data_IF_659886442084
#
_entry.id   IF_659886442084
#
_cell.length_a   1.000
_cell.length_b   1.000
_cell.length_c   1.000
_cell.angle_alpha   90.00
_cell.angle_beta   90.00
_cell.angle_gamma   90.00
#
_symmetry.space_group_name_H-M   'P 1'
#
loop_
_entity.id
_entity.type
_entity.pdbx_description
1 polymer ?
#
# COMPACT_ATOMS: atom_id res chain seq x y z
N UNK A 1 -24.73 -18.39 -4.18
CA UNK A 1 -24.23 -18.88 -5.31
C UNK A 1 -23.11 -18.22 -5.90
N UNK A 2 -22.22 -18.08 -5.67
CA UNK A 2 -21.43 -17.27 -6.96
C UNK A 2 -21.90 -17.56 -8.40
N UNK A 3 -21.91 -16.86 -9.20
CA UNK A 3 -22.95 -16.36 -10.66
C UNK A 3 -21.91 -15.60 -11.59
N UNK A 4 -20.87 -14.93 -11.09
CA UNK A 4 -20.41 -14.30 -11.83
C UNK A 4 -18.80 -13.77 -11.17
N UNK A 5 -17.94 -13.46 -11.59
CA UNK A 5 -16.31 -13.11 -11.51
C UNK A 5 -16.15 -12.06 -12.25
N UNK A 6 -15.86 -10.36 -12.47
CA UNK A 6 -15.25 -10.04 -13.38
C UNK A 6 -14.40 -8.93 -12.82
N UNK A 7 -13.79 -8.75 -13.58
CA UNK A 7 -12.09 -7.87 -13.37
C UNK A 7 -12.76 -6.12 -14.49
N UNK A 8 -12.00 -5.25 -13.26
CA UNK A 8 -12.19 -4.03 -13.75
C UNK A 8 -10.85 -3.24 -14.13
N UNK A 9 -10.10 -2.73 -14.67
CA UNK A 9 -9.31 -1.92 -15.23
C UNK A 9 -9.63 -0.67 -15.22
N UNK A 10 -9.05 -0.23 -14.18
CA UNK A 10 -9.16 1.84 -14.84
C UNK A 10 -8.01 2.22 -14.79
N UNK A 11 -7.55 2.97 -15.80
CA UNK A 11 -6.55 4.12 -16.16
C UNK A 11 -6.71 5.18 -14.58
N UNK A 12 -5.57 5.08 -13.85
CA UNK A 12 -5.64 6.42 -12.71
C UNK A 12 -4.25 7.10 -13.50
N UNK A 13 -4.36 7.19 -14.33
CA UNK A 13 -3.09 7.89 -14.83
C UNK A 13 -1.85 7.61 -15.13
N UNK A 14 -0.77 7.66 -14.06
CA UNK A 14 0.85 7.32 -13.88
C UNK A 14 0.27 5.27 -13.78
N UNK A 15 -0.61 4.14 -13.27
CA UNK A 15 -0.94 2.99 -13.60
C UNK A 15 -2.07 2.84 -13.26
N UNK A 16 -2.65 1.50 -13.62
CA UNK A 16 -3.90 0.92 -13.96
C UNK A 16 -4.44 0.85 -12.44
N UNK A 17 -5.52 1.03 -12.02
CA UNK A 17 -6.48 -0.28 -10.61
C UNK A 17 -6.96 -0.86 -10.89
N UNK A 18 -7.11 -2.36 -10.26
CA UNK A 18 -7.48 -3.34 -10.67
C UNK A 18 -8.84 -4.24 -9.73
N UNK A 19 -10.19 -3.95 -10.13
CA UNK A 19 -11.19 -4.48 -9.15
C UNK A 19 -11.90 -5.54 -9.70
N UNK A 20 -12.46 -6.26 -8.46
CA UNK A 20 -12.86 -7.39 -8.48
C UNK A 20 -14.31 -7.15 -8.31
N UNK A 21 -15.52 -7.80 -9.15
CA UNK A 21 -16.69 -7.78 -9.11
C UNK A 21 -17.11 -9.04 -8.65
N UNK A 22 -17.79 -9.61 -7.40
CA UNK A 22 -17.98 -10.89 -7.44
C UNK A 22 -19.73 -11.16 -7.51
N UNK A 23 -20.84 -11.21 -8.39
CA UNK A 23 -21.91 -11.90 -8.21
C UNK A 23 -22.64 -12.94 -7.55
N UNK A 24 -24.02 -12.94 -6.99
CA UNK A 24 -24.30 -14.04 -6.75
C UNK A 24 -25.77 -14.23 -7.02
N UNK A 25 -26.54 -15.00 -6.85
CA UNK A 25 -28.03 -15.38 -7.29
C UNK A 25 -28.81 -15.04 -6.59
N UNK A 26 -28.18 -14.56 -5.34
CA UNK A 26 -29.14 -13.44 -4.30
C UNK A 26 -29.50 -12.17 -4.26
N UNK A 27 -28.66 -11.26 -5.41
CA UNK A 27 -28.18 -10.24 -5.62
C UNK A 27 -27.22 -9.50 -4.56
N UNK A 28 -26.59 -9.91 -4.25
CA UNK A 28 -25.44 -9.90 -3.88
C UNK A 28 -24.39 -9.40 -4.34
N UNK A 29 -23.47 -8.25 -4.08
CA UNK A 29 -22.74 -8.19 -5.16
C UNK A 29 -20.87 -7.75 -4.18
N UNK A 30 -20.09 -8.53 -4.19
CA UNK A 30 -18.94 -8.69 -3.51
C UNK A 30 -17.41 -7.89 -4.04
N UNK A 31 -17.40 -6.71 -3.45
CA UNK A 31 -16.21 -5.80 -4.35
C UNK A 31 -15.17 -6.13 -3.78
N UNK A 32 -13.47 -5.78 -4.09
CA UNK A 32 -12.62 -5.67 -3.87
C UNK A 32 -11.32 -5.27 -4.61
N UNK A 33 -10.14 -4.54 -4.16
CA UNK A 33 -9.28 -4.53 -5.08
C UNK A 33 -7.77 -5.62 -5.47
N UNK A 34 -7.57 -5.46 -6.68
CA UNK A 34 -6.25 -6.31 -6.77
C UNK A 34 -5.06 -6.11 -7.32
N UNK A 35 -4.86 -4.63 -7.23
CA UNK A 35 -4.34 -3.89 -7.86
C UNK A 35 -2.63 -4.25 -8.28
N UNK A 36 -2.25 -3.96 -9.08
CA UNK A 36 -0.68 -4.59 -9.53
C UNK A 36 0.28 -3.06 -10.54
N UNK A 37 0.07 -2.06 -9.59
CA UNK A 37 0.91 -0.82 -10.51
C UNK A 37 2.06 -0.88 -11.46
N UNK A 38 2.82 -1.86 -11.17
CA UNK A 38 4.15 -1.97 -11.62
C UNK A 38 4.34 -3.81 -12.55
N UNK A 39 3.13 -4.24 -12.22
CA UNK A 39 3.51 -5.86 -12.30
C UNK A 39 2.67 -5.90 -13.91
N UNK A 40 1.31 -6.93 -13.67
CA UNK A 40 1.03 -7.49 -14.89
C UNK A 40 -0.86 -7.48 -14.92
N UNK A 41 -1.57 -6.36 -14.76
CA UNK A 41 -3.09 -6.16 -15.19
C UNK A 41 -3.75 -7.46 -16.13
N UNK A 42 -2.74 -7.37 -16.94
CA UNK A 42 -3.92 -8.51 -17.76
C UNK A 42 -2.86 -10.14 -16.94
N UNK A 43 -2.63 -10.10 -16.36
CA UNK A 43 -1.78 -11.68 -15.57
C UNK A 43 -2.81 -11.55 -14.75
N UNK A 44 -2.91 -11.26 -13.52
CA UNK A 44 -3.76 -11.32 -12.80
C UNK A 44 -5.44 -11.20 -13.64
N UNK A 45 -5.66 -10.72 -14.54
CA UNK A 45 -6.95 -10.68 -15.36
C UNK A 45 -7.14 -12.86 -15.66
N UNK A 46 -5.86 -12.88 -16.11
CA UNK A 46 -5.78 -14.23 -16.69
C UNK A 46 -5.67 -15.26 -15.51
N UNK A 47 -5.03 -15.14 -14.54
CA UNK A 47 -5.32 -15.86 -13.09
C UNK A 47 -6.68 -15.91 -12.44
N UNK A 48 -7.58 -14.84 -12.79
CA UNK A 48 -9.03 -14.32 -12.44
C UNK A 48 -9.95 -15.31 -12.99
N UNK A 49 -9.41 -15.13 -14.57
CA UNK A 49 -10.13 -16.17 -15.55
C UNK A 49 -10.15 -17.58 -15.05
N UNK A 50 -8.92 -18.25 -14.71
CA UNK A 50 -8.69 -19.25 -14.28
C UNK A 50 -9.09 -19.73 -13.48
N UNK A 51 -9.49 -19.23 -12.02
CA UNK A 51 -10.12 -19.21 -10.82
C UNK A 51 -11.63 -19.48 -10.89
N UNK A 52 -12.04 -18.61 -11.85
CA UNK A 52 -13.63 -18.08 -12.17
C UNK A 52 -14.42 -19.81 -12.03
N UNK A 53 -13.23 -20.44 -13.28
CA UNK A 53 -13.63 -21.69 -13.43
C UNK A 53 -14.28 -22.50 -12.02
N UNK A 54 -13.52 -22.27 -11.18
CA UNK A 54 -13.70 -23.21 -9.89
C UNK A 54 -14.74 -22.59 -8.73
N UNK A 55 -15.00 -21.38 -9.02
CA UNK A 55 -15.39 -20.78 -8.15
C UNK A 55 -17.49 -20.34 -8.34
N UNK A 56 -17.43 -20.58 -10.09
CA UNK A 56 -18.98 -20.30 -10.09
C UNK A 56 -19.58 -21.72 -9.74
N UNK A 57 -20.68 -21.40 -9.21
CA UNK A 57 -21.62 -22.34 -8.78
C UNK A 57 -21.34 -22.52 -6.93
N UNK A 58 -20.42 -22.14 -6.19
CA UNK A 58 -20.06 -22.76 -4.92
C UNK A 58 -20.47 -21.30 -4.41
N UNK A 59 -20.75 -21.85 -2.81
CA UNK A 59 -21.38 -20.96 -1.67
C UNK A 59 -20.51 -19.64 -1.51
N UNK A 60 -20.63 -18.83 -1.58
CA UNK A 60 -19.13 -17.34 -0.88
C UNK A 60 -19.33 -17.46 0.38
N UNK A 61 -19.93 -17.57 1.25
CA UNK A 61 -20.20 -17.70 2.61
C UNK A 61 -19.17 -18.63 3.08
N UNK A 62 -18.54 -20.13 2.01
CA UNK A 62 -17.55 -21.25 2.38
C UNK A 62 -16.31 -20.26 1.98
N UNK A 63 -15.88 -19.60 2.73
CA UNK A 63 -14.14 -18.61 2.04
C UNK A 63 -13.21 -19.51 2.42
N UNK A 64 -13.29 -20.45 3.66
CA UNK A 64 -11.98 -21.39 3.93
C UNK A 64 -11.54 -22.26 3.00
N UNK A 65 -12.97 -23.23 2.44
CA UNK A 65 -12.86 -23.85 1.26
C UNK A 65 -12.61 -23.31 -0.45
N UNK A 66 -12.65 -21.93 -0.43
CA UNK A 66 -13.19 -21.53 -1.72
C UNK A 66 -11.33 -21.19 -1.35
N UNK A 67 -10.93 -20.54 -0.71
CA UNK A 67 -9.11 -20.38 -0.55
C UNK A 67 -8.33 -21.69 -0.46
N UNK A 68 -8.74 -22.80 0.10
CA UNK A 68 -8.25 -23.94 -0.07
C UNK A 68 -7.92 -24.47 -1.43
N UNK A 69 -9.45 -24.59 -2.53
CA UNK A 69 -9.21 -24.87 -3.84
C UNK A 69 -8.54 -23.63 -4.31
N UNK A 70 -8.14 -22.51 -4.67
CA UNK A 70 -7.53 -21.95 -5.59
C UNK A 70 -6.22 -22.20 -5.15
N UNK A 71 -5.74 -22.31 -3.41
CA UNK A 71 -4.11 -22.48 -3.14
C UNK A 71 -3.60 -23.55 -3.70
N UNK A 72 -4.82 -25.18 -3.65
CA UNK A 72 -4.60 -26.01 -4.24
C UNK A 72 -4.38 -26.44 -5.44
N UNK A 73 -5.23 -25.34 -6.26
CA UNK A 73 -4.73 -25.16 -7.77
C UNK A 73 -3.54 -24.68 -8.50
N UNK A 74 -3.17 -23.54 -7.80
CA UNK A 74 -2.14 -22.79 -7.52
C UNK A 74 -0.82 -22.94 -7.07
N UNK A 75 -0.72 -24.14 -6.44
CA UNK A 75 0.16 -24.51 -5.28
C UNK A 75 1.36 -24.80 -6.27
N UNK A 76 1.77 -24.82 -7.52
CA UNK A 76 3.40 -24.41 -7.61
C UNK A 76 3.84 -23.27 -7.62
N UNK A 77 2.80 -22.24 -7.99
CA UNK A 77 3.28 -20.83 -8.17
C UNK A 77 2.74 -20.07 -7.14
N UNK A 78 3.35 -20.31 -6.14
CA UNK A 78 2.89 -19.36 -5.05
C UNK A 78 3.83 -17.69 -5.13
N UNK A 79 2.73 -16.64 -4.68
CA UNK A 79 2.90 -15.37 -4.65
C UNK A 79 2.92 -14.80 -5.54
N UNK A 80 3.30 -13.25 -5.93
CA UNK A 80 3.31 -12.64 -6.84
C UNK A 80 1.50 -12.50 -7.16
N UNK A 81 1.83 -12.46 -8.68
CA UNK A 81 0.50 -12.09 -9.51
C UNK A 81 -1.00 -13.36 -8.80
N UNK A 82 -0.30 -14.61 -8.77
CA UNK A 82 -1.39 -15.68 -8.57
C UNK A 82 -1.76 -15.22 -6.76
N UNK A 83 -0.86 -14.76 -6.18
CA UNK A 83 -1.10 -14.03 -4.38
C UNK A 83 -2.10 -13.19 -4.64
N UNK A 84 -2.07 -12.33 -5.80
CA UNK A 84 -2.78 -10.74 -5.46
C UNK A 84 -4.12 -11.39 -5.82
N UNK A 85 -4.44 -12.04 -7.08
CA UNK A 85 -5.67 -12.78 -7.46
C UNK A 85 -6.38 -13.30 -6.63
N UNK A 86 -6.06 -14.01 -5.47
CA UNK A 86 -6.51 -14.90 -4.68
C UNK A 86 -7.08 -14.14 -3.59
N UNK A 87 -5.91 -12.58 -3.16
CA UNK A 87 -6.33 -12.17 -1.84
C UNK A 87 -7.22 -11.12 -2.28
N UNK A 88 -7.65 -10.80 -3.76
CA UNK A 88 -8.94 -9.97 -4.40
C UNK A 88 -9.78 -10.52 -4.25
N UNK A 89 -9.82 -11.76 -4.54
CA UNK A 89 -10.96 -12.63 -4.21
C UNK A 89 -11.52 -13.07 -2.98
N UNK A 90 -10.68 -13.70 -2.00
CA UNK A 90 -10.72 -13.18 -0.70
C UNK A 90 -11.77 -12.25 -0.15
N UNK A 91 -11.41 -10.91 -0.37
CA UNK A 91 -11.52 -9.49 0.09
C UNK A 91 -13.09 -9.01 -0.36
N UNK A 92 -13.46 -9.88 -1.66
CA UNK A 92 -14.57 -9.46 -2.15
C UNK A 92 -15.63 -10.94 -1.54
N UNK A 93 -15.30 -11.80 -1.18
CA UNK A 93 -15.82 -12.92 -0.19
C UNK A 93 -16.32 -12.56 0.53
N UNK A 94 -15.40 -11.95 1.93
CA UNK A 94 -15.62 -11.24 3.29
C UNK A 94 -16.68 -10.17 2.93
N UNK A 95 -16.31 -9.26 1.89
CA UNK A 95 -17.47 -8.16 1.13
C UNK A 95 -19.02 -9.05 1.15
N UNK A 96 -19.22 -9.49 0.07
CA UNK A 96 -20.55 -10.44 0.38
C UNK A 96 -20.78 -11.20 1.35
N UNK A 97 -20.04 -11.74 2.50
CA UNK A 97 -20.49 -12.42 3.15
C UNK A 97 -20.95 -10.98 4.83
N UNK A 98 -20.28 -10.37 4.95
CA UNK A 98 -20.21 -9.09 5.74
C UNK A 98 -21.87 -8.69 5.30
N UNK A 99 -21.54 -7.95 3.79
CA UNK A 99 -23.17 -7.36 3.13
C UNK A 99 -24.32 -8.59 3.96
N UNK A 100 -24.40 -9.94 4.02
CA UNK A 100 -24.80 -10.99 3.93
C UNK A 100 -25.77 -11.32 5.45
N UNK A 101 -24.81 -10.44 6.36
CA UNK A 101 -24.78 -10.61 7.93
C UNK A 101 -25.51 -9.16 8.23
N UNK A 102 -25.53 -7.75 7.33
CA UNK A 102 -25.89 -5.98 7.64
C UNK A 102 -24.66 -5.97 8.31
N UNK A 103 -23.65 -6.29 8.22
CA UNK A 103 -22.23 -6.19 9.35
C UNK A 103 -21.29 -5.46 8.26
N UNK A 104 -19.74 -4.47 9.12
CA UNK A 104 -18.84 -4.97 8.85
C UNK A 104 -18.12 -5.49 8.56
N UNK A 105 -17.45 -5.65 7.76
CA UNK A 105 -16.24 -6.90 7.81
C UNK A 105 -15.14 -7.14 9.39
N UNK A 106 -14.95 -5.55 9.72
CA UNK A 106 -14.44 -6.06 11.54
C UNK A 106 -15.37 -6.69 12.22
N UNK A 107 -16.64 -6.79 11.86
CA UNK A 107 -17.21 -7.40 12.81
C UNK A 107 -17.10 -9.16 13.05
N UNK A 108 -17.07 -9.31 12.06
CA UNK A 108 -16.53 -10.87 11.48
C UNK A 108 -15.43 -11.30 12.13
N UNK A 109 -14.21 -10.52 12.55
CA UNK A 109 -13.23 -10.79 13.58
C UNK A 109 -12.99 -10.10 14.41
N UNK A 110 -13.97 -10.15 15.12
CA UNK A 110 -13.97 -9.47 16.73
C UNK A 110 -14.47 -8.19 17.04
N UNK A 111 -14.44 -7.91 15.95
CA UNK A 111 -14.96 -5.70 15.90
C UNK A 111 -13.50 -4.77 16.31
N UNK A 112 -13.80 -4.18 16.13
CA UNK A 112 -12.85 -2.87 16.64
C UNK A 112 -12.36 -2.51 17.73
N UNK A 113 -10.67 -2.78 17.65
CA UNK A 113 -9.97 -2.59 19.25
C UNK A 113 -9.83 -0.69 18.84
N UNK A 114 -9.48 0.28 17.88
CA UNK A 114 -9.99 1.08 18.09
C UNK A 114 -10.46 1.64 16.03
N UNK A 115 -11.28 2.42 16.29
CA UNK A 115 -12.22 3.13 15.10
C UNK A 115 -11.71 4.73 14.32
N UNK A 116 -10.12 5.32 14.94
CA UNK A 116 -10.13 6.15 14.24
C UNK A 116 -7.86 5.99 14.13
N UNK A 117 -8.32 5.62 12.34
CA UNK A 117 -7.10 4.99 12.50
C UNK A 117 -6.04 6.33 11.67
N UNK A 118 -4.88 6.47 12.59
CA UNK A 118 -3.93 7.45 12.38
C UNK A 118 -2.99 6.72 11.10
N UNK A 119 -3.24 7.85 9.98
CA UNK A 119 -2.40 8.24 8.90
C UNK A 119 -1.12 9.01 8.51
N UNK A 120 -0.55 8.59 7.70
CA UNK A 120 0.45 9.24 7.27
C UNK A 120 0.51 9.45 5.52
N UNK A 121 0.67 10.96 5.24
CA UNK A 121 0.74 11.21 4.19
C UNK A 121 1.88 10.78 2.69
N UNK A 122 1.31 9.20 1.92
CA UNK A 122 2.32 8.91 0.92
C UNK A 122 2.72 9.39 0.60
N UNK A 123 4.10 9.05 -0.22
CA UNK A 123 4.45 10.09 -1.79
C UNK A 123 4.31 11.32 -1.77
N UNK A 124 4.11 11.91 -0.57
CA UNK A 124 4.59 13.41 0.09
C UNK A 124 5.34 14.53 -0.57
N UNK A 125 5.12 15.48 -1.13
CA UNK A 125 5.83 15.96 -2.00
C UNK A 125 6.46 15.38 -3.45
N UNK A 126 6.75 14.30 -3.72
CA UNK A 126 7.19 13.48 -4.61
C UNK A 126 6.34 13.10 -5.90
N UNK A 127 5.18 12.77 -5.37
CA UNK A 127 3.76 12.73 -6.24
C UNK A 127 3.52 13.89 -7.10
N UNK A 128 3.97 15.45 -6.49
CA UNK A 128 4.02 16.79 -7.14
C UNK A 128 5.39 16.81 -8.07
N UNK A 129 6.56 16.37 -7.63
CA UNK A 129 7.64 16.63 -8.78
C UNK A 129 6.99 15.40 -10.21
N UNK A 130 6.65 14.15 -10.32
CA UNK A 130 6.88 13.48 -11.29
C UNK A 130 5.37 13.84 -11.79
N UNK A 131 4.21 13.95 -11.21
CA UNK A 131 2.44 13.69 -11.89
C UNK A 131 2.01 14.69 -11.78
N UNK A 132 2.40 15.86 -11.53
CA UNK A 132 1.55 17.21 -11.03
C UNK A 132 0.31 17.29 -12.38
N UNK A 133 1.26 17.56 -13.83
CA UNK A 133 0.24 17.04 -14.57
C UNK A 133 -0.96 16.49 -14.53
N UNK A 134 -0.61 15.28 -13.96
CA UNK A 134 -2.17 14.01 -14.08
C UNK A 134 -3.15 14.50 -12.17
N UNK A 135 -2.32 14.85 -11.46
CA UNK A 135 -2.94 15.20 -10.37
C UNK A 135 -3.62 16.69 -10.28
N UNK A 136 -3.26 17.61 -11.10
CA UNK A 136 -3.87 18.87 -11.22
C UNK A 136 -3.18 20.12 -10.23
N UNK A 137 -2.28 19.30 -9.43
CA UNK A 137 -1.64 20.10 -8.77
C UNK A 137 -0.33 20.40 -8.76
N UNK A 138 0.13 21.74 -8.05
CA UNK A 138 1.19 22.86 -8.14
C UNK A 138 2.64 22.00 -8.57
N UNK A 139 3.93 21.77 -9.72
CA UNK A 139 4.59 21.26 -9.54
C UNK A 139 5.99 21.45 -8.25
N UNK A 140 6.39 20.71 -7.88
CA UNK A 140 7.82 20.73 -6.99
C UNK A 140 8.93 20.74 -7.48
N UNK A 141 9.58 22.35 -8.29
CA UNK A 141 10.66 22.37 -9.14
C UNK A 141 11.95 22.66 -7.78
N UNK A 142 12.15 23.54 -7.13
CA UNK A 142 12.92 23.29 -6.04
C UNK A 142 12.89 23.68 -4.81
N UNK A 143 13.64 24.20 -3.50
CA UNK A 143 13.18 24.14 -1.84
C UNK A 143 12.49 25.03 -1.73
N UNK A 144 11.97 26.26 -2.63
CA UNK A 144 11.12 26.97 -2.60
C UNK A 144 9.92 26.43 -2.29
N UNK A 145 9.36 26.02 -3.91
CA UNK A 145 8.49 25.20 -3.84
C UNK A 145 7.99 23.93 -2.63
N UNK A 146 9.03 23.09 -2.65
CA UNK A 146 8.67 22.27 -1.55
C UNK A 146 8.52 22.94 -0.01
N UNK A 147 9.05 24.14 0.51
CA UNK A 147 8.71 25.52 1.65
C UNK A 147 7.29 25.91 1.64
N UNK A 148 6.50 25.93 0.60
CA UNK A 148 5.47 26.41 0.20
C UNK A 148 4.41 25.14 -0.12
N UNK A 149 4.76 24.20 -0.33
CA UNK A 149 3.68 22.49 0.24
C UNK A 149 4.15 21.89 1.58
N UNK A 150 5.04 22.84 1.99
CA UNK A 150 4.90 22.17 3.29
C UNK A 150 4.14 23.24 4.36
N UNK A 151 3.65 24.25 4.34
CA UNK A 151 2.42 24.67 4.70
C UNK A 151 1.12 23.84 4.69
N UNK A 152 0.97 23.44 3.19
CA UNK A 152 0.01 23.13 3.36
C UNK A 152 -0.38 21.40 3.41
N UNK A 153 0.76 20.93 4.37
CA UNK A 153 1.24 19.81 4.66
C UNK A 153 0.48 20.08 6.24
N UNK A 154 1.18 20.84 7.00
CA UNK A 154 1.18 21.63 8.22
C UNK A 154 -0.66 21.73 8.81
N UNK A 155 -1.18 22.61 7.23
CA UNK A 155 -2.63 22.82 7.13
C UNK A 155 -3.62 21.94 7.04
N UNK A 156 -3.43 20.45 6.41
CA UNK A 156 -3.80 19.33 6.39
C UNK A 156 -4.32 18.23 7.44
N UNK A 157 -3.55 18.54 8.58
CA UNK A 157 -3.87 17.78 10.06
C UNK A 157 -2.86 16.59 10.73
N UNK A 158 -2.06 15.94 9.23
CA UNK A 158 -1.73 14.99 8.73
C UNK A 158 -0.05 15.16 10.03
N UNK A 159 -0.01 14.10 10.90
CA UNK A 159 1.26 14.41 11.56
C UNK A 159 2.22 12.95 11.29
N UNK A 160 1.99 13.16 10.01
CA UNK A 160 3.30 11.92 9.64
C UNK A 160 3.57 11.93 8.19
N UNK A 161 4.30 11.95 7.31
CA UNK A 161 4.60 12.00 5.93
C UNK A 161 5.88 10.88 5.59
N UNK A 162 5.32 10.55 4.66
CA UNK A 162 6.53 9.32 3.69
C UNK A 162 6.81 9.66 2.48
N UNK A 163 8.21 10.02 2.12
CA UNK A 163 8.25 10.48 0.54
C UNK A 163 9.41 9.80 0.09
N UNK A 164 9.81 9.76 -1.20
CA UNK A 164 10.79 9.08 -1.72
C UNK A 164 11.83 9.82 -2.26
N UNK A 165 13.11 9.69 -2.57
CA UNK A 165 14.24 10.39 -2.86
C UNK A 165 13.92 11.36 -4.42
N UNK A 166 13.59 12.98 -4.07
CA UNK A 166 13.59 13.35 -5.22
C UNK A 166 15.08 14.06 -5.45
N UNK A 167 15.89 14.33 -6.94
CA UNK A 167 16.42 15.21 -6.95
C UNK A 167 16.34 16.20 -7.88
N UNK A 168 16.24 17.66 -7.57
CA UNK A 168 15.61 18.98 -7.57
C UNK A 168 17.06 19.70 -7.96
N UNK A 169 17.64 19.21 -9.89
CA UNK A 169 18.24 19.83 -10.55
C UNK A 169 17.42 20.40 -11.69
N UNK A 170 18.12 20.41 -12.43
CA UNK A 170 17.60 21.49 -13.60
C UNK A 170 16.08 21.11 -13.87
N UNK A 171 15.77 19.42 -13.98
CA UNK A 171 14.84 18.69 -14.30
C UNK A 171 14.15 17.92 -13.04
N UNK A 172 13.61 18.25 -11.92
CA UNK A 172 13.35 17.28 -11.12
C UNK A 172 12.80 15.93 -11.84
N UNK A 173 13.10 14.96 -10.64
CA UNK A 173 12.99 13.41 -10.65
C UNK A 173 12.57 13.13 -9.44
N UNK A 174 12.35 11.36 -9.58
CA UNK A 174 11.93 10.65 -8.42
C UNK A 174 13.48 9.93 -8.64
N UNK A 175 14.53 9.66 -7.88
CA UNK A 175 15.50 8.68 -8.01
C UNK A 175 14.89 7.20 -7.70
N UNK A 176 14.97 6.79 -8.56
CA UNK A 176 13.90 4.81 -8.63
C UNK A 176 14.95 4.16 -9.60
N UNK A 177 16.17 4.07 -9.32
CA UNK A 177 17.14 3.14 -10.21
C UNK A 177 16.58 1.48 -10.54
N UNK A 178 16.62 1.27 -11.50
CA UNK A 178 16.07 -0.36 -11.96
C UNK A 178 14.50 -0.24 -11.72
N UNK A 179 13.45 1.24 -11.53
CA UNK A 179 12.38 0.90 -12.30
C UNK A 179 12.55 0.98 -13.52
N UNK A 180 11.10 0.60 -14.57
CA UNK A 180 11.35 0.96 -16.03
C UNK A 180 11.07 2.09 -16.17
N UNK A 181 11.80 2.98 -17.30
CA UNK A 181 11.96 4.65 -17.58
C UNK A 181 12.25 5.09 -16.34
N UNK A 182 13.04 4.28 -15.55
CA UNK A 182 14.09 5.03 -14.68
C UNK A 182 15.20 5.96 -15.77
N UNK A 183 15.54 7.32 -15.28
CA UNK A 183 16.87 8.15 -15.60
C UNK A 183 18.02 7.10 -15.38
N UNK A 184 17.99 6.27 -14.32
CA UNK A 184 19.24 5.61 -13.31
C UNK A 184 19.39 4.54 -14.14
N UNK A 185 20.41 3.38 -13.96
CA UNK A 185 20.56 2.14 -14.35
C UNK A 185 20.01 1.30 -13.23
N UNK A 186 20.55 0.01 -12.93
CA UNK A 186 19.76 -0.77 -12.14
C UNK A 186 20.41 -0.24 -10.80
N UNK A 187 19.96 -0.58 -9.16
CA UNK A 187 20.45 -0.05 -8.02
C UNK A 187 21.83 0.13 -7.99
N UNK A 188 22.09 1.13 -7.52
CA UNK A 188 23.22 1.78 -7.19
C UNK A 188 23.78 1.94 -5.60
N UNK A 189 25.38 2.26 -5.82
CA UNK A 189 25.79 2.46 -4.52
C UNK A 189 25.70 3.91 -4.79
N UNK A 190 25.68 4.45 -3.25
CA UNK A 190 25.65 5.93 -2.96
C UNK A 190 26.72 6.76 -3.02
N UNK A 191 27.14 7.20 -4.27
CA UNK A 191 28.48 8.20 -4.59
C UNK A 191 28.06 9.44 -3.37
N UNK A 192 29.07 10.29 -3.47
CA UNK A 192 29.28 11.54 -2.61
C UNK A 192 27.77 12.36 -3.35
N UNK A 193 28.02 12.52 -4.63
CA UNK A 193 27.33 13.42 -5.25
C UNK A 193 25.58 12.98 -4.92
N UNK A 194 25.01 11.92 -5.19
CA UNK A 194 23.85 11.37 -4.97
C UNK A 194 23.33 11.36 -3.27
N UNK A 195 24.46 11.52 -2.33
CA UNK A 195 24.41 11.42 -0.73
C UNK A 195 24.15 13.29 -0.69
N UNK A 196 24.71 14.18 -1.51
CA UNK A 196 24.59 15.18 -1.24
C UNK A 196 23.03 15.92 -1.72
N UNK A 197 22.60 15.07 -2.53
CA UNK A 197 20.97 15.39 -3.17
C UNK A 197 20.02 15.17 -2.48
N UNK A 198 20.40 13.34 -1.63
CA UNK A 198 19.46 12.88 -0.48
C UNK A 198 19.23 13.79 0.60
N UNK A 199 20.38 14.38 0.96
CA UNK A 199 20.74 15.40 2.62
C UNK A 199 20.09 16.66 2.28
N UNK A 200 20.44 17.13 0.60
CA UNK A 200 19.32 18.41 0.52
C UNK A 200 17.53 18.44 0.39
N UNK A 201 17.44 16.93 -0.36
CA UNK A 201 15.93 16.79 -0.12
C UNK A 201 15.35 16.36 1.02
N UNK A 202 15.92 15.51 1.83
CA UNK A 202 15.33 15.36 3.33
C UNK A 202 15.58 16.06 4.39
N UNK A 203 16.46 17.32 4.06
CA UNK A 203 16.94 18.80 5.24
C UNK A 203 15.85 19.68 4.83
N UNK A 204 15.39 20.08 3.20
CA UNK A 204 14.18 20.72 2.58
C UNK A 204 13.20 20.19 3.10
N UNK A 205 12.94 18.87 3.27
CA UNK A 205 11.11 18.47 3.82
C UNK A 205 11.31 18.72 5.58
N UNK A 206 12.34 18.41 6.47
CA UNK A 206 12.65 18.91 7.43
C UNK A 206 12.29 20.34 7.83
N UNK A 207 12.90 21.12 6.94
CA UNK A 207 12.67 22.50 6.85
C UNK A 207 11.06 23.25 6.77
N UNK A 208 10.46 22.52 5.44
CA UNK A 208 8.96 22.91 4.79
C UNK A 208 8.56 22.46 6.32
N UNK A 209 8.41 21.44 7.07
CA UNK A 209 7.64 20.48 7.60
C UNK A 209 7.48 21.30 9.19
N UNK A 210 9.00 21.06 9.70
CA UNK A 210 9.31 21.58 11.00
C UNK A 210 9.38 20.54 11.72
N UNK A 211 9.44 20.46 13.47
CA UNK A 211 9.80 18.65 13.98
C UNK A 211 8.97 18.80 14.40
N UNK A 212 7.52 19.28 14.38
CA UNK A 212 5.87 18.47 14.86
C UNK A 212 5.69 17.48 13.85
N UNK A 213 6.00 17.30 12.72
CA UNK A 213 5.97 15.92 12.04
C UNK A 213 6.61 15.26 11.63
N UNK A 214 6.40 13.85 11.89
CA UNK A 214 7.18 13.07 11.60
C UNK A 214 7.44 12.74 10.09
N UNK A 215 8.31 12.29 9.73
CA UNK A 215 9.11 11.99 8.18
C UNK A 215 9.66 10.54 8.22
N UNK A 216 9.13 10.04 7.33
CA UNK A 216 9.44 8.67 6.58
C UNK A 216 10.03 8.61 5.11
N UNK A 217 11.33 8.28 4.78
CA UNK A 217 11.65 8.07 3.73
C UNK A 217 11.83 6.86 3.28
N UNK A 218 11.40 6.49 2.06
CA UNK A 218 10.88 5.36 0.96
C UNK A 218 12.38 5.58 0.09
N UNK A 219 13.42 4.24 0.31
CA UNK A 219 14.00 4.38 -0.09
C UNK A 219 14.33 2.76 -1.15
N UNK A 220 13.28 2.07 -1.61
CA UNK A 220 12.59 0.75 -2.21
C UNK A 220 13.91 -0.20 -2.09
N UNK A 221 14.20 -0.65 -3.57
CA UNK A 221 15.07 -1.52 -3.80
C UNK A 221 16.19 -0.40 -4.40
N UNK A 222 16.43 0.44 -4.14
CA UNK A 222 17.29 1.43 -4.57
C UNK A 222 18.77 1.35 -4.44
N UNK A 223 19.23 0.28 -3.56
CA UNK A 223 20.83 0.54 -2.98
C UNK A 223 20.75 -1.15 -2.74
N UNK A 224 22.41 -1.26 -2.67
CA UNK A 224 22.67 -2.67 -1.83
C UNK A 224 22.71 -2.02 -0.62
N UNK A 225 23.56 -3.22 0.30
CA UNK A 225 23.92 -3.29 1.56
C UNK A 225 24.37 -2.29 2.09
N UNK A 226 25.61 -1.92 2.01
CA UNK A 226 26.35 -0.68 1.90
C UNK A 226 25.97 0.42 1.44
N UNK A 227 25.02 0.75 0.76
CA UNK A 227 24.68 2.24 -0.13
C UNK A 227 23.51 2.91 1.21
N UNK A 228 22.56 1.57 1.63
CA UNK A 228 21.28 2.14 2.58
C UNK A 228 21.88 2.29 3.44
N UNK A 229 22.83 1.81 4.65
CA UNK A 229 23.50 2.24 5.30
C UNK A 229 24.43 3.57 5.32
N UNK A 230 24.78 3.78 3.75
CA UNK A 230 25.91 5.46 4.31
C UNK A 230 24.35 5.89 4.09
N UNK A 231 23.62 5.95 3.28
CA UNK A 231 22.23 7.01 3.44
C UNK A 231 21.85 7.44 4.93
N UNK A 232 21.43 6.11 5.49
CA UNK A 232 20.79 6.29 6.95
C UNK A 232 21.87 7.12 8.10
N UNK A 233 22.63 6.95 7.94
CA UNK A 233 24.27 7.66 8.33
C UNK A 233 24.14 9.43 8.04
N UNK A 234 23.75 9.52 7.04
CA UNK A 234 23.58 11.07 6.45
C UNK A 234 22.12 11.50 7.04
N UNK A 235 21.05 10.67 7.15
CA UNK A 235 19.94 10.85 7.62
C UNK A 235 19.74 11.12 8.61
N UNK A 236 20.92 10.55 9.39
CA UNK A 236 20.39 10.20 10.87
C UNK A 236 20.02 11.63 11.96
N UNK A 237 20.81 12.51 11.68
CA UNK A 237 20.46 13.71 11.98
C UNK A 237 19.12 14.95 11.89
N UNK A 238 17.90 13.85 10.98
CA UNK A 238 16.73 14.80 10.71
C UNK A 238 15.57 14.13 11.62
N UNK A 239 16.31 12.83 12.78
CA UNK A 239 15.43 12.65 13.95
C UNK A 239 13.98 11.38 12.69
N UNK A 240 14.14 10.64 11.47
CA UNK A 240 13.43 10.43 10.86
C UNK A 240 12.59 8.85 11.79
N UNK A 241 11.38 8.97 11.17
CA UNK A 241 10.34 8.16 12.12
C UNK A 241 10.49 6.54 11.51
N UNK A 242 11.06 6.25 10.13
CA UNK A 242 11.80 5.41 9.66
C UNK A 242 12.30 5.33 8.39
N UNK A 243 12.91 4.36 7.90
CA UNK A 243 13.31 4.22 6.65
C UNK A 243 12.86 3.27 6.25
N UNK A 244 11.99 3.56 4.93
CA UNK A 244 11.46 2.21 3.98
C UNK A 244 12.85 1.32 3.16
N UNK A 245 12.79 0.36 3.47
CA UNK A 245 14.12 -0.69 2.81
C UNK A 245 13.41 -1.73 2.38
N UNK A 246 13.21 -1.95 1.02
CA UNK A 246 12.83 -3.29 0.64
C UNK A 246 14.32 -4.25 0.66
N UNK A 247 14.05 -5.70 1.04
CA UNK A 247 14.99 -6.61 0.80
C UNK A 247 14.64 -8.03 0.76
N UNK A 248 15.09 -8.65 -0.23
CA UNK A 248 14.44 -10.12 -0.39
C UNK A 248 14.94 -11.09 0.07
N UNK A 249 16.09 -10.54 1.29
CA UNK A 249 17.09 -10.91 2.15
C UNK A 249 16.87 -10.82 3.63
N UNK A 250 16.40 -11.47 4.28
CA UNK A 250 15.86 -11.23 5.77
C UNK A 250 17.80 -10.93 6.87
N UNK A 251 18.80 -11.86 6.23
CA UNK A 251 19.62 -11.65 6.89
C UNK A 251 20.63 -10.04 6.51
N UNK A 252 20.33 -9.73 5.52
CA UNK A 252 20.65 -7.97 4.66
C UNK A 252 20.14 -7.25 5.47
N UNK A 253 18.93 -7.66 5.26
CA UNK A 253 18.13 -6.73 6.08
C UNK A 253 18.43 -6.42 7.74
N UNK A 254 18.49 -7.44 8.14
CA UNK A 254 19.25 -7.34 9.48
C UNK A 254 20.49 -6.64 9.50
N UNK A 255 21.23 -7.13 8.91
CA UNK A 255 22.70 -6.63 9.34
C UNK A 255 22.51 -4.77 8.78
N UNK A 256 21.76 -4.56 8.09
CA UNK A 256 21.56 -2.84 8.02
C UNK A 256 20.95 -2.59 9.34
N UNK A 257 19.66 -3.29 10.07
CA UNK A 257 19.26 -2.51 11.32
C UNK A 257 19.91 -2.59 12.28
N UNK A 258 21.38 -3.49 12.27
CA UNK A 258 22.22 -3.54 13.70
C UNK A 258 22.84 -2.10 13.35
N UNK A 259 23.30 -1.82 11.93
CA UNK A 259 24.23 -1.09 11.99
C UNK A 259 23.55 0.78 11.61
N UNK A 260 22.66 0.58 11.91
CA UNK A 260 21.78 2.39 11.77
C UNK A 260 21.06 2.49 13.18
N UNK A 261 20.63 3.83 13.32
CA UNK A 261 19.79 4.15 14.73
C UNK A 261 18.26 4.46 14.01
N UNK A 262 18.14 4.36 12.92
CA UNK A 262 17.22 4.74 12.14
C UNK A 262 16.12 3.41 11.96
N UNK A 263 14.85 3.47 12.37
CA UNK A 263 13.57 2.44 12.78
C UNK A 263 13.81 1.70 10.78
N UNK A 264 13.12 0.63 10.52
CA UNK A 264 13.20 0.41 9.25
C UNK A 264 12.13 -0.45 9.10
N UNK A 265 11.15 0.06 8.04
CA UNK A 265 10.08 -0.31 7.76
C UNK A 265 10.32 -1.45 6.40
N UNK A 266 9.57 -2.51 6.10
CA UNK A 266 9.93 -3.59 4.68
C UNK A 266 9.09 -4.52 5.26
N UNK A 267 8.85 -5.12 3.42
CA UNK A 267 8.08 -6.52 3.97
C UNK A 267 6.93 -5.86 2.80
N UNK A 268 6.54 -5.23 1.99
CA UNK A 268 5.30 -4.67 1.22
C UNK A 268 5.37 -6.02 0.00
N UNK A 269 6.44 -6.40 0.08
CA UNK A 269 6.41 -7.22 -1.72
C UNK A 269 6.76 -9.11 -1.50
N UNK A 270 5.79 -9.20 0.11
CA UNK A 270 6.15 -10.46 0.17
C UNK A 270 4.35 -10.54 0.35
N UNK A 271 4.22 -12.57 0.18
CA UNK A 271 3.09 -13.39 0.05
C UNK A 271 3.07 -14.44 1.01
N UNK A 272 1.73 -13.54 2.01
CA UNK A 272 1.42 -14.79 2.70
C UNK A 272 2.08 -15.01 4.06
N UNK A 273 2.07 -15.98 5.10
CA UNK A 273 2.52 -15.88 6.09
C UNK A 273 3.89 -16.67 6.14
N UNK A 274 4.26 -17.24 5.19
CA UNK A 274 5.91 -17.77 4.94
C UNK A 274 6.19 -16.89 4.89
N UNK A 275 6.30 -16.36 3.85
CA UNK A 275 7.62 -15.06 3.22
C UNK A 275 7.76 -14.42 4.26
N UNK A 276 6.88 -13.64 5.29
CA UNK A 276 7.09 -12.76 6.03
C UNK A 276 7.73 -13.66 7.37
N UNK A 277 7.31 -15.15 7.86
CA UNK A 277 8.19 -15.65 9.02
C UNK A 277 10.06 -15.44 9.16
N UNK A 278 10.24 -15.41 7.96
CA UNK A 278 12.30 -15.55 8.52
C UNK A 278 12.47 -14.04 8.86
N UNK A 279 11.68 -13.04 8.19
CA UNK A 279 12.23 -11.22 8.23
C UNK A 279 11.79 -11.16 10.30
N UNK A 280 10.80 -11.80 10.46
CA UNK A 280 10.27 -11.87 11.67
C UNK A 280 11.36 -12.52 12.71
N UNK A 281 12.06 -13.66 12.40
CA UNK A 281 12.32 -14.65 13.09
C UNK A 281 13.66 -13.99 13.29
N UNK A 282 14.38 -13.40 12.55
CA UNK A 282 15.61 -12.89 12.17
C UNK A 282 15.50 -11.51 12.46
N UNK A 283 14.11 -10.87 13.05
CA UNK A 283 13.98 -9.30 13.68
C UNK A 283 14.89 -8.35 12.94
N UNK A 284 14.19 -8.59 11.60
CA UNK A 284 15.31 -7.94 10.43
C UNK A 284 14.66 -6.76 10.40
N UNK A 285 13.61 -5.92 10.67
CA UNK A 285 13.01 -4.79 10.56
C UNK A 285 12.00 -4.66 11.90
N UNK A 286 11.75 -3.37 12.30
CA UNK A 286 10.66 -2.68 13.31
C UNK A 286 9.71 -2.79 13.24
N UNK A 287 9.30 -2.63 11.80
CA UNK A 287 7.69 -2.38 11.53
C UNK A 287 7.58 -3.42 10.20
N UNK A 288 6.61 -3.78 10.01
CA UNK A 288 6.12 -4.97 8.71
C UNK A 288 5.15 -4.30 7.84
N UNK A 289 5.48 -3.71 6.98
CA UNK A 289 4.64 -3.66 5.91
C UNK A 289 3.84 -4.68 4.95
N UNK A 290 2.51 -4.62 5.55
CA UNK A 290 1.75 -5.72 4.87
C UNK A 290 0.58 -5.05 3.77
N UNK A 291 0.62 -5.52 2.35
CA UNK A 291 -0.31 -4.94 1.78
C UNK A 291 -1.87 -5.76 1.64
N UNK A 292 -2.99 -5.47 1.92
CA UNK A 292 -3.77 -6.29 2.24
C UNK A 292 -4.63 -6.81 0.97
N UNK A 293 -4.59 -5.96 0.27
CA UNK A 293 -5.13 -6.46 -0.57
C UNK A 293 -4.32 -7.65 -1.79
N UNK A 294 -2.98 -7.78 -1.27
CA UNK A 294 -1.97 -8.40 -1.89
C UNK A 294 -2.19 -10.06 -1.40
N UNK A 295 -2.45 -9.90 0.56
CA UNK A 295 -2.30 -10.81 1.11
C UNK A 295 -3.58 -11.08 0.94
N UNK A 296 -4.64 -10.58 1.04
CA UNK A 296 -6.06 -11.23 1.08
C UNK A 296 -6.53 -10.85 2.99
N UNK A 297 -7.90 -10.90 3.36
CA UNK A 297 -7.95 -9.71 4.97
C UNK A 297 -7.54 -11.12 5.99
N UNK A 298 -7.78 -12.22 5.67
CA UNK A 298 -7.60 -13.56 6.63
C UNK A 298 -5.89 -13.94 6.67
N UNK A 299 -4.96 -13.59 5.53
CA UNK A 299 -3.74 -13.84 5.80
C UNK A 299 -3.03 -12.65 6.29
N UNK A 300 -2.97 -11.40 5.93
CA UNK A 300 -2.83 -10.37 6.39
C UNK A 300 -3.22 -10.18 8.30
N UNK A 301 -4.64 -10.83 8.43
CA UNK A 301 -4.66 -11.12 10.16
C UNK A 301 -3.73 -11.54 10.52
N UNK A 302 -3.33 -12.91 9.66
CA UNK A 302 -2.22 -13.87 10.23
C UNK A 302 -1.12 -13.18 10.66
N UNK A 303 -0.78 -12.60 9.45
CA UNK A 303 1.16 -11.91 9.43
C UNK A 303 0.98 -10.41 10.81
N UNK A 304 -0.33 -9.95 10.90
CA UNK A 304 -0.15 -8.91 12.08
C UNK A 304 -0.15 -9.74 13.54
N UNK A 305 -1.05 -10.73 13.92
CA UNK A 305 -0.59 -11.69 15.08
C UNK A 305 0.57 -12.07 15.23
N UNK A 306 1.27 -12.48 13.78
CA UNK A 306 2.42 -13.10 14.18
C UNK A 306 3.77 -12.04 14.23
N UNK A 307 3.57 -10.95 13.81
CA UNK A 307 4.22 -9.98 13.90
C UNK A 307 4.19 -9.51 15.19
N UNK A 308 2.79 -9.07 15.89
CA UNK A 308 2.47 -9.30 17.40
C UNK A 308 3.38 -9.84 18.49
N UNK A 309 3.55 -11.41 18.08
CA UNK A 309 3.91 -12.54 18.45
C UNK A 309 5.70 -11.76 18.84
N UNK A 310 5.92 -11.13 18.11
CA UNK A 310 8.05 -10.87 17.72
C UNK A 310 8.27 -9.64 18.27
N UNK A 311 6.58 -8.92 18.61
CA UNK A 311 7.47 -7.10 19.32
C UNK A 311 7.31 -6.79 18.18
N UNK A 312 6.15 -6.74 17.00
CA UNK A 312 6.62 -5.75 15.88
C UNK A 312 5.65 -5.08 15.89
N UNK A 313 5.44 -3.90 15.33
CA UNK A 313 4.27 -2.89 14.68
C UNK A 313 4.21 -2.96 13.48
N UNK A 314 2.94 -3.33 12.48
CA UNK A 314 2.17 -3.37 11.38
C UNK A 314 2.29 -1.92 10.90
N UNK A 315 2.74 -1.48 9.64
CA UNK A 315 2.15 -0.32 8.78
C UNK A 315 1.45 -1.22 7.27
N UNK A 316 -0.18 -0.60 7.22
CA UNK A 316 -0.09 -1.66 6.11
C UNK A 316 0.37 -0.73 4.93
N UNK A 317 0.53 -1.30 3.37
CA UNK A 317 1.11 -0.56 2.27
C UNK A 317 0.04 -0.52 1.95
N UNK A 318 -0.39 0.80 1.26
CA UNK A 318 -1.50 1.12 0.55
C UNK A 318 -1.57 2.17 -0.80
N UNK A 319 -0.78 1.76 -1.85
CA UNK A 319 -0.42 2.57 -2.81
C UNK A 319 -1.76 2.39 -3.99
N UNK A 320 -2.80 2.28 -3.18
CA UNK A 320 -4.14 2.09 -4.13
C UNK A 320 -5.42 2.95 -4.42
N UNK A 321 -6.12 2.12 -5.38
CA UNK A 321 -7.67 2.88 -4.83
C UNK A 321 -7.89 3.33 -3.05
N UNK A 322 -9.57 4.13 -3.72
CA UNK A 322 -10.32 4.27 -1.97
C UNK A 322 -10.57 2.88 -1.35
N UNK A 323 -10.68 1.53 -2.93
CA UNK A 323 -11.35 0.30 -1.85
C UNK A 323 -10.28 -0.55 -0.95
N UNK A 324 -8.82 -0.57 -1.81
CA UNK A 324 -7.90 -1.18 -0.97
C UNK A 324 -7.20 -0.04 0.49
N UNK A 325 -7.83 0.97 0.73
CA UNK A 325 -8.01 1.90 1.88
C UNK A 325 -8.98 1.58 2.68
N UNK A 326 -10.33 1.72 2.61
CA UNK A 326 -11.47 1.07 3.00
C UNK A 326 -10.95 -0.87 3.77
N UNK A 327 -10.77 -1.30 2.83
CA UNK A 327 -9.81 -2.91 3.61
C UNK A 327 -8.65 -2.62 4.32
N UNK A 328 -7.87 -1.73 4.07
CA UNK A 328 -6.48 -1.49 4.68
C UNK A 328 -6.97 -1.10 6.49
N UNK A 329 -7.91 -0.14 6.24
CA UNK A 329 -8.44 0.45 7.40
C UNK A 329 -8.98 -0.34 8.34
N UNK A 330 -10.00 -1.43 7.88
CA UNK A 330 -10.40 -2.85 8.74
C UNK A 330 -9.61 -3.55 9.37
N UNK A 331 -8.34 -3.59 8.42
CA UNK A 331 -7.68 -4.39 9.03
C UNK A 331 -6.78 -3.75 10.43
N UNK A 332 -6.38 -2.60 10.28
CA UNK A 332 -5.99 -1.43 11.30
C UNK A 332 -6.92 -1.41 12.64
N UNK A 333 -7.97 -1.54 12.47
CA UNK A 333 -8.77 -1.06 13.38
C UNK A 333 -8.92 -2.66 14.31
N UNK A 334 -8.92 -3.45 13.81
CA UNK A 334 -8.85 -5.11 14.87
C UNK A 334 -7.24 -5.45 14.63
N UNK A 335 -6.66 -4.93 14.97
CA UNK A 335 -4.84 -5.31 14.97
C UNK A 335 -4.37 -4.31 16.36
N UNK A 336 -3.83 -5.06 17.68
CA UNK A 336 -3.47 -4.70 18.20
C UNK A 336 -2.12 -3.54 18.45
N UNK A 337 -1.27 -3.55 17.37
CA UNK A 337 0.37 -3.27 17.12
C UNK A 337 0.33 -2.78 15.76
N UNK A 338 -0.78 -1.73 15.53
CA UNK A 338 -0.62 -0.31 14.52
C UNK A 338 0.34 0.23 14.89
N UNK A 339 1.03 0.74 13.81
CA UNK A 339 1.78 2.09 14.00
C UNK A 339 1.08 2.87 13.50
N UNK A 340 0.87 2.94 11.93
CA UNK A 340 0.30 4.08 11.34
C UNK A 340 -0.06 2.84 10.02
N UNK A 341 -1.31 4.13 9.36
CA UNK A 341 -2.07 3.68 8.10
C UNK A 341 -1.37 4.24 6.91
N UNK A 342 -0.88 4.07 5.65
CA UNK A 342 -0.76 4.52 4.61
C UNK A 342 -1.74 5.20 3.44
N UNK A 343 -1.91 6.29 3.08
CA UNK A 343 -2.83 6.88 1.93
C UNK A 343 -1.78 8.28 1.04
N UNK A 344 -2.35 7.91 -0.04
CA UNK A 344 -1.86 8.49 -0.73
C UNK A 344 -3.35 10.02 -0.64
N UNK A 345 -2.56 10.95 -1.03
CA UNK A 345 -3.60 12.34 -0.47
C UNK A 345 -3.66 12.95 -2.13
N UNK A 346 -2.57 13.60 -3.08
CA UNK A 346 -2.25 13.41 -4.16
C UNK A 346 -2.29 12.56 -5.43
N UNK A 347 -3.81 12.80 -6.11
CA UNK A 347 -3.94 11.29 -6.75
C UNK A 347 -4.66 12.25 -7.74
N UNK A 348 -5.25 11.12 -9.03
CA UNK A 348 -6.33 11.80 -10.10
C UNK A 348 -7.34 12.47 -9.73
N UNK A 349 -7.41 13.33 -10.19
CA UNK A 349 -8.89 14.49 -9.67
C UNK A 349 -10.04 13.51 -9.32
N UNK A 350 -10.07 12.73 -10.11
CA UNK A 350 -11.97 12.15 -10.48
C UNK A 350 -11.70 10.28 -9.26
N UNK A 351 -10.86 10.69 -8.40
CA UNK A 351 -10.61 9.08 -7.43
C UNK A 351 -12.10 8.76 -6.92
N UNK A 352 -12.59 10.36 -6.27
CA UNK A 352 -13.09 10.24 -5.09
C UNK A 352 -14.49 9.44 -5.75
N UNK A 353 -14.97 9.92 -7.05
CA UNK A 353 -16.49 9.67 -8.22
C UNK A 353 -16.35 8.08 -8.53
N UNK A 354 -15.16 7.51 -8.17
CA UNK A 354 -15.15 5.78 -8.85
C UNK A 354 -15.54 5.49 -7.59
N UNK A 355 -16.27 5.66 -6.66
CA UNK A 355 -16.42 4.98 -5.47
C UNK A 355 -17.67 5.78 -4.85
N UNK A 356 -18.20 4.61 -4.39
CA UNK A 356 -19.95 5.53 -3.91
C UNK A 356 -19.47 6.22 -2.24
N UNK A 357 -18.48 5.89 -1.69
CA UNK A 357 -18.17 6.20 -0.32
C UNK A 357 -16.82 6.97 -0.51
N UNK A 358 -16.23 7.69 -0.16
CA UNK A 358 -14.81 8.79 0.15
C UNK A 358 -13.75 7.99 1.30
N UNK A 359 -13.36 7.88 1.26
CA UNK A 359 -12.85 7.83 2.86
C UNK A 359 -13.01 9.02 3.51
N UNK A 360 -13.27 8.97 5.03
CA UNK A 360 -13.83 9.90 6.13
C UNK A 360 -12.01 10.32 7.20
N UNK A 361 -11.43 11.49 6.55
CA UNK A 361 -10.49 11.50 6.90
C UNK A 361 -10.72 13.17 7.66
N UNK A 362 -9.87 13.16 8.95
CA UNK A 362 -10.41 14.16 9.79
C UNK A 362 -8.78 14.24 10.58
N UNK A 363 -8.07 15.40 10.45
CA UNK A 363 -6.78 15.49 11.08
C UNK A 363 -5.99 14.27 11.23
N UNK A 364 -5.88 14.20 10.07
CA UNK A 364 -4.78 13.13 9.82
C UNK A 364 -5.28 11.43 10.20
N UNK A 365 -6.39 11.83 10.44
CA UNK A 365 -6.89 10.01 10.70
C UNK A 365 -8.19 9.55 9.87
N UNK A 366 -8.31 8.44 9.74
CA UNK A 366 -9.02 7.97 8.94
C UNK A 366 -10.79 7.64 9.85
N UNK A 367 -11.68 7.57 9.86
CA UNK A 367 -12.77 7.22 10.74
C UNK A 367 -13.14 5.94 10.04
N UNK A 368 -13.23 4.72 10.62
CA UNK A 368 -13.73 3.52 9.97
C UNK A 368 -15.48 3.96 10.11
N UNK A 369 -16.08 3.23 8.90
CA UNK A 369 -17.57 3.52 8.59
C UNK A 369 -18.30 2.29 9.25
N UNK A 370 -19.29 2.62 9.59
CA UNK A 370 -20.10 0.70 10.27
C UNK A 370 -21.16 0.49 8.78
N UNK A 371 -21.15 0.69 7.82
CA UNK A 371 -21.25 0.38 6.71
C UNK A 371 -21.28 -1.06 6.93
N UNK A 372 -22.50 -1.84 6.26
CA UNK A 372 -21.71 -3.17 5.53
C UNK A 372 -20.57 -3.32 4.62
N UNK A 373 -20.10 -4.75 5.19
CA UNK A 373 -19.00 -5.27 4.24
C UNK A 373 -18.02 -3.87 4.66
N UNK A 374 -17.34 -3.55 3.09
CA UNK A 374 -16.15 -2.41 3.48
C UNK A 374 -16.23 -1.33 3.81
N UNK A 375 -17.97 -0.64 3.83
CA UNK A 375 -18.35 0.44 3.55
C UNK A 375 -18.49 1.04 2.47
N UNK A 376 -17.65 0.75 1.13
CA UNK A 376 -17.89 1.16 -0.35
C UNK A 376 -17.86 0.42 -1.24
N UNK A 377 -18.34 1.00 -2.27
CA UNK A 377 -18.29 0.20 -3.87
C UNK A 377 -17.78 0.24 -5.14
N UNK A 378 -17.50 -0.04 -6.38
CA UNK A 378 -17.03 0.66 -7.43
C UNK A 378 -18.17 1.19 -8.25
N UNK A 379 -18.13 2.48 -8.41
CA UNK A 379 -19.01 2.83 -9.69
C UNK A 379 -18.32 2.51 -10.82
N UNK A 380 -20.04 1.91 -10.94
CA UNK A 380 -19.32 0.88 -12.28
C UNK A 380 -19.21 2.24 -13.91
N UNK A 381 -20.12 3.06 -13.93
CA UNK A 381 -19.96 3.83 -14.77
C UNK A 381 -18.93 4.44 -15.12
N UNK A 382 -18.22 4.74 -13.85
CA UNK A 382 -16.99 5.87 -13.37
C UNK A 382 -15.95 5.32 -14.31
N UNK A 383 -16.02 3.96 -13.33
CA UNK A 383 -14.95 2.59 -13.73
C UNK A 383 -14.94 2.46 -15.91
N UNK A 384 -15.91 2.33 -16.01
CA UNK A 384 -15.91 2.14 -17.48
C UNK A 384 -15.58 3.25 -18.48
N UNK A 385 -15.84 4.45 -17.80
CA UNK A 385 -15.63 6.05 -18.43
C UNK A 385 -13.64 6.22 -18.47
N UNK A 386 -13.29 5.44 -16.89
CA UNK A 386 -11.98 6.19 -17.18
C UNK A 386 -11.24 4.12 -17.38
N UNK A 387 -11.96 3.51 -18.13
CA UNK A 387 -11.07 2.09 -18.82
C UNK A 387 -9.82 1.86 -19.14
N UNK A 388 -8.77 1.05 -18.89
CA UNK A 388 -7.60 1.42 -18.85
C UNK A 388 -7.13 -0.11 -20.29
N UNK A 389 -7.39 0.88 -21.66
CA UNK A 389 -7.01 0.11 -22.79
C UNK A 389 -5.70 -0.21 -23.22
N UNK A 390 -4.56 -0.22 -22.33
CA UNK A 390 -3.14 -0.12 -22.85
C UNK A 390 -2.61 -1.67 -22.87
#
# INVERSE_FOLDING_TARGET
KITDIQIFHVDAGWRPWSFIKISTNDDLIGWSECTDSHGSPKGIQGVIEDLKVLLVGEDPSNINDILWKMHSRTRQSPGSIIHKAIGGIENALWDIKAKSLGVPVYDLFGGLIQREIPLYWSHCATTRVRAHEITKKPRIKNLEDLTNFGKEVKESGFKALKSNIAILDNDPYIFMPGFYKSKEGPALNADKKLLGYIDSWVGGLRDAVGDDIEIAIDLNFNFKTEGYIKVANILEKYDLMWLEIDSYDPIALRFIRDKIKTPITSCENLYGPRQFKPYFENHAMDIASVDVIWNGFSDSKKIADMANSYEMNICPHNYNGHLSTFISMQLCGIIPNLRLAEIDVDDVPWRDELFTHKPNIQDGKMIISNDPGWGTAVNEEVAKKYSWNK
#
